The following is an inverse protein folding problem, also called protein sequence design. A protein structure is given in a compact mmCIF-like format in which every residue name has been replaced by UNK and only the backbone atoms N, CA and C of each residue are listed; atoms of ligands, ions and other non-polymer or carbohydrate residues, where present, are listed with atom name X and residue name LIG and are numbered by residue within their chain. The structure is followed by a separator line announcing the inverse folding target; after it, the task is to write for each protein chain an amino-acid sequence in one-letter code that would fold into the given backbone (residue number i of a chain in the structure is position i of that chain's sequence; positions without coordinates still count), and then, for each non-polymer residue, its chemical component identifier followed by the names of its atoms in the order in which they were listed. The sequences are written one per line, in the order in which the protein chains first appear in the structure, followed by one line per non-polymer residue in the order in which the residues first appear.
data_IF_273286862208
#
_entry.id   IF_273286862208
#
_cell.length_a   1.000
_cell.length_b   1.000
_cell.length_c   1.000
_cell.angle_alpha   90.00
_cell.angle_beta   90.00
_cell.angle_gamma   90.00
#
_symmetry.space_group_name_H-M   'P 1'
#
loop_
_entity.id
_entity.type
_entity.pdbx_description
1 polymer ?
#
# COMPACT_ATOMS: atom_id res chain seq x y z
N UNK A 1 -11.22 14.49 -6.82
CA UNK A 1 -10.87 13.21 -6.01
C UNK A 1 -9.43 12.74 -6.26
N UNK A 2 -8.46 12.31 -5.45
CA UNK A 2 -7.06 11.65 -5.16
C UNK A 2 -7.32 10.24 -4.69
N UNK A 3 -7.11 9.61 -5.18
CA UNK A 3 -6.83 8.03 -4.91
C UNK A 3 -5.58 7.04 -5.13
N UNK A 4 -5.22 6.65 -3.66
CA UNK A 4 -3.69 5.90 -3.36
C UNK A 4 -4.61 4.33 -3.68
N UNK A 5 -3.80 4.28 -4.94
CA UNK A 5 -3.86 2.52 -4.91
C UNK A 5 -2.97 1.38 -4.29
N UNK A 6 -2.96 0.35 -3.52
CA UNK A 6 -1.69 -0.20 -3.15
C UNK A 6 -2.26 -2.05 -4.01
N UNK A 7 -0.80 -2.25 -4.24
CA UNK A 7 -1.07 -3.82 -4.29
C UNK A 7 0.39 -4.25 -3.09
N UNK A 8 -0.25 -4.38 -1.85
CA UNK A 8 0.28 -5.28 -1.09
C UNK A 8 1.51 -6.48 -0.68
N UNK A 9 3.08 -6.28 -1.20
CA UNK A 9 3.95 -7.59 -0.71
C UNK A 9 4.74 -6.80 -0.18
N UNK A 10 5.63 -7.61 0.56
CA UNK A 10 6.44 -7.74 1.88
C UNK A 10 7.64 -7.47 0.81
N UNK A 11 7.91 -7.76 0.00
CA UNK A 11 9.90 -7.62 -0.85
C UNK A 11 9.20 -6.05 -1.50
N UNK A 12 8.21 -6.43 -2.10
CA UNK A 12 7.78 -5.58 -3.35
C UNK A 12 5.88 -5.07 -3.01
N UNK A 13 5.75 -3.82 -2.74
CA UNK A 13 4.78 -3.13 -2.64
C UNK A 13 4.43 -2.03 -3.31
N UNK A 14 3.65 -1.98 -4.31
CA UNK A 14 3.14 -1.56 -5.71
C UNK A 14 2.58 -0.33 -5.24
N UNK A 15 2.64 0.67 -5.96
CA UNK A 15 1.30 1.83 -5.52
C UNK A 15 1.32 2.60 -6.68
N UNK A 16 -0.09 3.19 -6.72
CA UNK A 16 -0.47 4.46 -7.84
C UNK A 16 -1.35 5.07 -7.26
N UNK A 17 -1.29 6.62 -7.60
CA UNK A 17 -2.10 7.85 -7.16
C UNK A 17 -2.79 7.54 -8.54
N UNK A 18 -4.18 8.24 -8.46
CA UNK A 18 -4.90 8.91 -9.56
C UNK A 18 -5.87 9.76 -9.23
N UNK A 19 -6.33 10.75 -10.28
CA UNK A 19 -6.96 11.76 -9.77
C UNK A 19 -8.04 11.88 -10.83
N UNK A 20 -9.45 12.14 -10.15
CA UNK A 20 -10.65 11.09 -10.57
C UNK A 20 -11.48 12.69 -10.38
N UNK A 21 -11.82 13.28 -12.00
CA UNK A 21 -12.62 14.47 -11.80
C UNK A 21 -14.01 14.02 -12.89
N UNK A 22 -15.29 13.80 -11.93
CA UNK A 22 -16.79 12.91 -13.00
C UNK A 22 -16.00 11.88 -13.73
N UNK A 23 -15.64 11.84 -15.24
CA UNK A 23 -15.52 10.28 -15.96
C UNK A 23 -14.28 10.66 -16.29
N UNK A 24 -13.09 11.49 -15.73
CA UNK A 24 -11.90 11.17 -16.27
C UNK A 24 -11.08 11.24 -14.86
N UNK A 25 -10.08 10.51 -15.91
CA UNK A 25 -8.95 9.53 -14.57
C UNK A 25 -7.72 10.34 -15.20
N UNK A 26 -6.48 10.57 -14.51
CA UNK A 26 -5.41 10.98 -14.50
C UNK A 26 -4.22 10.47 -13.63
N UNK A 27 -3.30 9.78 -14.12
CA UNK A 27 -2.23 8.97 -13.37
C UNK A 27 -0.89 10.57 -12.92
N UNK A 28 -1.28 10.72 -11.27
CA UNK A 28 -0.37 11.24 -10.84
C UNK A 28 1.08 11.16 -10.91
N UNK A 29 0.67 9.82 -9.98
CA UNK A 29 2.36 9.29 -9.77
C UNK A 29 2.11 7.48 -9.65
N UNK A 30 3.27 6.89 -9.57
CA UNK A 30 2.98 5.60 -9.36
C UNK A 30 4.77 4.72 -9.31
N UNK A 31 5.14 3.85 -8.32
CA UNK A 31 6.34 3.05 -8.43
C UNK A 31 5.57 2.12 -7.03
N UNK A 32 6.91 1.91 -6.72
CA UNK A 32 7.02 0.22 -5.83
C UNK A 32 7.94 0.89 -4.63
N UNK A 33 7.99 0.50 -3.11
CA UNK A 33 8.41 0.50 -2.34
C UNK A 33 9.13 -0.84 -2.03
N UNK A 34 10.43 -0.66 -1.89
CA UNK A 34 11.58 -1.85 -2.10
C UNK A 34 11.47 -2.61 -0.54
N UNK A 35 11.95 -3.64 -0.15
CA UNK A 35 12.43 -3.98 1.40
C UNK A 35 13.71 -5.21 0.93
N UNK A 36 14.70 -4.40 1.62
CA UNK A 36 16.06 -5.73 1.36
C UNK A 36 15.66 -7.06 2.15
N UNK A 37 15.84 -8.36 1.30
CA UNK A 37 15.85 -9.50 1.77
C UNK A 37 16.84 -9.78 2.78
N UNK A 38 17.55 -9.08 3.09
CA UNK A 38 19.11 -9.08 4.16
C UNK A 38 18.08 -8.73 5.85
N UNK A 39 17.31 -7.41 5.39
CA UNK A 39 16.54 -7.11 7.10
C UNK A 39 15.53 -8.16 7.29
N UNK A 40 15.42 -8.21 9.25
CA UNK A 40 14.03 -9.04 9.35
C UNK A 40 13.08 -8.66 9.17
N UNK A 41 11.60 -8.98 9.35
CA UNK A 41 10.60 -8.74 8.82
C UNK A 41 9.87 -7.19 9.50
N UNK A 42 10.48 -7.15 11.01
CA UNK A 42 10.24 -6.06 11.43
C UNK A 42 10.45 -4.56 11.04
N UNK A 43 11.76 -4.75 10.49
CA UNK A 43 12.47 -3.75 9.75
C UNK A 43 11.90 -3.40 8.65
N UNK A 44 11.55 -4.77 8.05
CA UNK A 44 10.76 -4.54 6.49
C UNK A 44 9.36 -3.95 6.51
N UNK A 45 8.81 -4.22 7.47
CA UNK A 45 7.38 -3.67 7.71
C UNK A 45 7.64 -2.17 8.02
N UNK A 46 8.10 -1.74 9.09
CA UNK A 46 8.43 -0.13 9.35
C UNK A 46 8.90 0.27 8.02
N UNK A 47 10.09 -0.05 7.27
CA UNK A 47 9.92 0.62 6.42
C UNK A 47 9.06 0.47 5.27
N UNK A 48 8.26 -0.43 4.81
CA UNK A 48 6.89 -0.44 4.58
C UNK A 48 5.88 0.96 4.70
N UNK A 49 5.61 0.70 6.40
CA UNK A 49 4.78 1.81 6.49
C UNK A 49 5.30 3.42 6.76
N UNK A 50 6.87 3.65 6.76
CA UNK A 50 7.22 4.67 6.55
C UNK A 50 7.36 5.11 5.27
N UNK A 51 7.44 4.62 3.93
CA UNK A 51 7.10 4.41 2.69
C UNK A 51 5.87 5.38 2.32
N UNK A 52 4.52 4.50 2.65
CA UNK A 52 3.39 4.39 2.74
C UNK A 52 2.78 6.01 3.17
N UNK A 53 3.40 6.29 4.65
CA UNK A 53 3.32 7.09 5.21
C UNK A 53 3.88 8.49 4.67
N UNK A 54 4.87 8.25 3.89
CA UNK A 54 5.31 9.56 3.29
C UNK A 54 4.89 10.06 2.06
N UNK A 55 4.50 9.11 1.24
CA UNK A 55 3.35 8.84 0.34
C UNK A 55 2.45 9.93 0.71
N UNK A 56 1.55 9.30 1.78
CA UNK A 56 0.50 10.26 2.23
C UNK A 56 0.45 11.37 1.92
N UNK A 57 1.52 11.67 3.06
CA UNK A 57 1.84 13.41 3.55
C UNK A 57 2.14 13.82 2.36
N UNK A 58 3.27 13.69 0.97
CA UNK A 58 3.57 14.54 -0.02
C UNK A 58 2.30 14.10 -0.49
N UNK A 59 1.28 13.61 -1.11
CA UNK A 59 0.01 13.92 -2.25
C UNK A 59 -0.79 13.83 -1.39
N UNK A 60 -1.44 13.81 -0.58
CA UNK A 60 -2.24 13.85 0.30
C UNK A 60 -3.95 12.89 -0.06
N UNK A 61 -3.80 12.10 -0.58
CA UNK A 61 -5.09 11.29 -1.30
C UNK A 61 -5.96 11.67 -0.29
N UNK A 62 -7.19 11.77 -0.94
CA UNK A 62 -8.90 11.23 -0.27
C UNK A 62 -9.21 10.02 0.24
N UNK A 63 -8.54 9.15 -0.18
CA UNK A 63 -9.29 7.70 0.18
C UNK A 63 -8.30 6.49 -0.12
N UNK A 64 -7.32 5.74 -0.13
CA UNK A 64 -6.88 4.47 -0.30
C UNK A 64 -7.75 3.06 -0.71
N UNK A 65 -7.46 2.27 -2.00
CA UNK A 65 -7.85 1.28 -2.30
C UNK A 65 -6.77 0.58 -1.91
N UNK A 66 -7.32 -0.53 -1.75
CA UNK A 66 -6.08 -1.91 -1.13
C UNK A 66 -6.62 -3.37 -1.77
N UNK A 67 -6.01 -3.96 -3.01
CA UNK A 67 -6.48 -5.16 -2.93
C UNK A 67 -6.49 -6.16 -2.15
N UNK A 68 -7.20 -6.98 -2.47
CA UNK A 68 -7.41 -7.75 -1.92
C UNK A 68 -7.07 -9.43 -1.36
N UNK A 69 -6.18 -9.89 -0.75
CA UNK A 69 -5.31 -11.23 -0.90
C UNK A 69 -5.96 -12.49 -1.38
N UNK A 70 -5.37 -13.00 -2.24
CA UNK A 70 -5.74 -14.09 -2.79
C UNK A 70 -4.85 -15.08 -2.14
N UNK A 71 -4.54 -15.85 -1.43
CA UNK A 71 -4.15 -17.33 -0.69
C UNK A 71 -4.34 -18.34 -1.52
N UNK A 72 -2.51 -18.73 -2.19
CA UNK A 72 -2.03 -19.94 -2.65
C UNK A 72 -2.03 -20.74 -1.98
N UNK A 73 -1.50 -22.25 -2.39
CA UNK A 73 -1.05 -23.19 -1.42
C UNK A 73 0.31 -22.66 -0.49
N UNK A 74 0.81 -21.66 -0.87
CA UNK A 74 1.95 -21.57 0.20
C UNK A 74 1.55 -20.67 1.51
N UNK A 75 1.08 -21.28 2.45
CA UNK A 75 0.67 -20.92 3.57
C UNK A 75 1.58 -19.58 4.67
N UNK A 76 3.02 -19.93 4.10
CA UNK A 76 4.03 -19.22 4.42
C UNK A 76 3.82 -17.40 4.08
N UNK A 77 4.21 -17.49 2.74
CA UNK A 77 3.77 -16.39 1.76
C UNK A 77 2.64 -15.67 2.01
N UNK A 78 1.27 -16.07 2.29
CA UNK A 78 0.34 -16.02 2.78
C UNK A 78 0.50 -14.97 3.93
N UNK A 79 1.47 -15.32 5.25
CA UNK A 79 1.21 -14.53 6.39
C UNK A 79 2.10 -13.57 5.91
N UNK A 80 3.08 -13.46 5.47
CA UNK A 80 3.92 -12.54 4.97
C UNK A 80 3.17 -11.63 4.42
N UNK A 81 2.66 -12.04 3.12
CA UNK A 81 1.64 -10.82 2.57
C UNK A 81 0.44 -10.28 3.23
N UNK A 82 0.23 -10.95 4.00
CA UNK A 82 -0.88 -10.46 5.17
C UNK A 82 -0.06 -9.85 6.15
N UNK A 83 0.63 -9.76 6.72
CA UNK A 83 1.69 -8.63 7.44
C UNK A 83 1.84 -7.55 6.87
N UNK A 84 2.33 -7.46 5.30
CA UNK A 84 2.49 -6.39 4.53
C UNK A 84 1.03 -5.77 4.96
N UNK A 85 0.00 -6.39 4.26
CA UNK A 85 -1.59 -5.58 4.02
C UNK A 85 -1.56 -4.82 5.28
N UNK A 86 -1.39 -5.55 6.27
CA UNK A 86 -1.93 -5.03 7.57
C UNK A 86 -1.37 -3.98 8.10
N UNK A 87 0.27 -3.85 7.85
CA UNK A 87 0.81 -2.04 7.91
C UNK A 87 0.14 -1.42 6.70
N UNK A 88 0.08 -2.08 5.60
CA UNK A 88 -0.74 -0.92 4.49
C UNK A 88 -2.03 -0.19 5.03
N UNK A 89 -2.70 -0.95 5.43
CA UNK A 89 -4.04 -0.49 6.36
C UNK A 89 -3.66 0.37 7.67
N UNK A 90 -2.96 -0.34 8.39
CA UNK A 90 -2.35 0.94 9.27
C UNK A 90 -2.22 2.11 8.97
N UNK A 91 -1.50 2.33 8.32
CA UNK A 91 -0.16 3.55 7.44
C UNK A 91 -2.00 4.53 6.96
N UNK A 92 -2.29 3.74 6.13
CA UNK A 92 -3.97 4.60 5.41
C UNK A 92 -4.58 5.12 6.74
N UNK A 93 -5.20 4.23 7.36
CA UNK A 93 -5.77 4.62 8.79
C UNK A 93 -5.19 5.58 9.42
N UNK A 94 -3.92 5.47 10.00
CA UNK A 94 -3.20 6.77 10.78
C UNK A 94 -3.04 7.90 9.89
N UNK A 95 -2.98 8.21 8.79
CA UNK A 95 -2.83 9.11 7.74
C UNK A 95 -4.45 9.51 7.22
N UNK A 96 -5.46 9.13 8.19
CA UNK A 96 -6.84 9.62 8.10
C UNK A 96 -7.99 9.07 6.69
N UNK A 97 -7.32 8.43 5.78
CA UNK A 97 -8.05 7.72 4.93
C UNK A 97 -9.17 6.40 5.14
N UNK A 98 -10.16 6.94 4.32
CA UNK A 98 -11.30 5.96 3.95
C UNK A 98 -10.60 4.91 2.86
N UNK A 99 -10.40 3.56 3.31
CA UNK A 99 -10.27 2.56 2.54
C UNK A 99 -11.19 1.54 2.28
N UNK A 100 -11.11 1.50 1.06
CA UNK A 100 -11.74 0.44 0.20
C UNK A 100 -11.34 -1.13 0.18
N UNK A 101 -11.40 -2.11 -0.10
CA UNK A 101 -11.25 -3.47 -0.45
C UNK A 101 -11.37 -3.94 -1.50
N UNK A 102 -10.65 -4.52 -2.45
CA UNK A 102 -11.02 -5.15 -3.99
C UNK A 102 -10.40 -6.17 -4.27
#
# INVERSE_FOLDING_TARGET
MRILGIDPGYAILGWGLIDVKGNRFSVVDYGSILTEASEDMPARLQALYRGLAGLIEKYGPDEASIEELFFNNNAKTAILVGEARGVAVLACADGGLPISEY
#
